data_IF_236572653634
#
_entry.id   IF_236572653634
#
_cell.length_a   1.000
_cell.length_b   1.000
_cell.length_c   1.000
_cell.angle_alpha   90.00
_cell.angle_beta   90.00
_cell.angle_gamma   90.00
#
_symmetry.space_group_name_H-M   'P 1'
#
loop_
_entity.id
_entity.type
_entity.pdbx_description
1 polymer ?
#
# COMPACT_ATOMS: atom_id res chain seq x y z
N UNK A 1 -47.54 -26.06 53.00
CA UNK A 1 -45.95 -24.84 53.34
C UNK A 1 -44.92 -25.23 52.87
N UNK A 2 -44.07 -26.00 53.31
CA UNK A 2 -42.83 -25.57 53.10
C UNK A 2 -42.45 -26.18 51.48
N UNK A 3 -43.74 -27.06 50.89
CA UNK A 3 -43.68 -27.54 49.63
C UNK A 3 -43.54 -26.15 47.99
N UNK A 4 -44.51 -25.36 49.12
CA UNK A 4 -44.99 -24.24 48.13
C UNK A 4 -43.33 -23.33 47.79
N UNK A 5 -42.74 -23.24 49.31
CA UNK A 5 -41.47 -22.04 49.79
C UNK A 5 -40.64 -23.03 48.64
N UNK A 6 -40.32 -24.27 48.57
CA UNK A 6 -39.31 -25.01 47.67
C UNK A 6 -39.04 -24.96 46.24
N UNK A 7 -40.43 -25.31 46.00
CA UNK A 7 -41.17 -24.33 44.65
C UNK A 7 -40.64 -23.20 44.39
N UNK A 8 -40.77 -22.11 44.85
CA UNK A 8 -40.85 -20.56 44.63
C UNK A 8 -39.32 -20.17 44.37
N UNK A 9 -38.22 -21.09 45.44
CA UNK A 9 -36.78 -21.24 45.57
C UNK A 9 -36.68 -21.42 44.35
N UNK A 10 -36.85 -23.08 43.73
CA UNK A 10 -36.60 -23.24 42.44
C UNK A 10 -36.47 -22.74 41.69
N UNK A 11 -38.15 -22.20 41.16
CA UNK A 11 -38.30 -21.15 40.25
C UNK A 11 -37.29 -19.43 40.08
N UNK A 12 -36.76 -19.15 41.51
CA UNK A 12 -36.15 -18.25 41.92
C UNK A 12 -34.68 -18.56 40.63
N UNK A 13 -34.19 -19.70 41.09
CA UNK A 13 -32.85 -19.82 40.77
C UNK A 13 -32.54 -20.69 39.31
N UNK A 14 -34.08 -20.89 38.54
CA UNK A 14 -33.87 -21.16 37.42
C UNK A 14 -34.58 -19.52 36.84
N UNK A 15 -34.63 -18.82 37.13
CA UNK A 15 -35.24 -16.94 36.27
C UNK A 15 -33.47 -16.66 36.56
N UNK A 16 -33.05 -16.75 37.78
CA UNK A 16 -31.58 -16.50 37.77
C UNK A 16 -30.46 -17.03 37.13
N UNK A 17 -30.57 -18.44 36.78
CA UNK A 17 -29.81 -18.87 35.36
C UNK A 17 -30.08 -18.50 34.25
N UNK A 18 -31.73 -18.57 33.59
CA UNK A 18 -32.03 -18.14 32.36
C UNK A 18 -30.91 -16.90 32.24
N UNK A 19 -31.41 -15.59 33.24
CA UNK A 19 -31.46 -14.04 32.91
C UNK A 19 -29.43 -14.41 32.99
N UNK A 20 -29.08 -15.07 33.49
CA UNK A 20 -27.75 -15.45 33.64
C UNK A 20 -27.10 -15.70 31.84
N UNK A 21 -27.77 -16.72 31.47
CA UNK A 21 -27.53 -17.26 30.30
C UNK A 21 -28.02 -15.94 29.11
N UNK A 22 -29.16 -15.35 29.49
CA UNK A 22 -29.50 -14.21 28.10
C UNK A 22 -28.39 -13.22 28.28
N UNK A 23 -27.79 -13.07 28.94
CA UNK A 23 -26.85 -11.78 29.16
C UNK A 23 -25.67 -12.69 29.05
N UNK A 24 -24.78 -13.58 28.97
CA UNK A 24 -23.80 -14.50 28.37
C UNK A 24 -24.01 -14.29 26.76
N UNK A 25 -25.11 -14.64 26.24
CA UNK A 25 -25.93 -14.38 24.74
C UNK A 25 -25.64 -13.33 24.35
N UNK A 26 -26.02 -12.26 24.99
CA UNK A 26 -25.77 -11.12 24.44
C UNK A 26 -24.35 -10.55 24.35
N UNK A 27 -23.44 -11.00 25.62
CA UNK A 27 -21.89 -10.39 25.84
C UNK A 27 -20.88 -11.13 24.51
N UNK A 28 -21.61 -12.37 23.90
CA UNK A 28 -21.18 -12.88 22.92
C UNK A 28 -21.42 -12.45 21.42
N UNK A 29 -22.53 -12.59 21.66
CA UNK A 29 -22.82 -12.16 20.27
C UNK A 29 -22.82 -10.38 20.16
N UNK A 30 -22.25 -9.94 20.92
CA UNK A 30 -21.81 -8.09 20.74
C UNK A 30 -20.70 -8.78 20.28
N UNK A 31 -19.65 -9.40 21.09
CA UNK A 31 -18.07 -9.35 20.81
C UNK A 31 -17.63 -10.29 19.08
N UNK A 32 -18.83 -11.17 19.03
CA UNK A 32 -19.15 -12.10 17.54
C UNK A 32 -19.03 -10.92 16.74
N UNK A 33 -20.23 -9.47 16.69
CA UNK A 33 -20.48 -8.50 15.76
C UNK A 33 -19.32 -7.39 15.84
N UNK A 34 -18.43 -7.26 16.75
CA UNK A 34 -17.14 -6.07 16.60
C UNK A 34 -16.30 -7.16 15.47
N UNK A 35 -16.15 -8.51 15.82
CA UNK A 35 -15.14 -9.20 15.46
C UNK A 35 -15.00 -8.90 13.87
N UNK A 36 -16.61 -9.37 13.61
CA UNK A 36 -16.80 -9.86 12.47
C UNK A 36 -17.02 -8.14 11.47
N UNK A 37 -17.40 -6.69 11.86
CA UNK A 37 -16.94 -5.37 11.45
C UNK A 37 -15.68 -5.45 11.23
N UNK A 38 -14.79 -5.48 11.86
CA UNK A 38 -13.30 -5.56 12.08
C UNK A 38 -12.62 -6.47 10.86
N UNK A 39 -13.26 -7.03 10.68
CA UNK A 39 -12.83 -8.48 9.62
C UNK A 39 -13.27 -8.36 8.16
N UNK A 40 -14.27 -7.97 8.28
CA UNK A 40 -15.10 -6.84 7.33
C UNK A 40 -14.17 -6.13 6.79
N UNK A 41 -14.00 -4.67 8.20
CA UNK A 41 -12.88 -3.79 7.73
C UNK A 41 -11.44 -4.36 6.93
N UNK A 42 -10.96 -5.23 7.60
CA UNK A 42 -9.37 -5.53 7.17
C UNK A 42 -9.64 -5.95 5.89
N UNK A 43 -10.79 -6.68 5.15
CA UNK A 43 -10.91 -7.23 4.24
C UNK A 43 -11.22 -5.75 2.85
N UNK A 44 -12.02 -5.01 3.19
CA UNK A 44 -12.15 -4.30 2.13
C UNK A 44 -10.80 -3.19 2.00
N UNK A 45 -10.42 -3.26 2.84
CA UNK A 45 -8.73 -2.67 3.49
C UNK A 45 -7.64 -2.97 2.33
N UNK A 46 -7.57 -4.44 2.57
CA UNK A 46 -6.75 -5.35 1.58
C UNK A 46 -7.09 -5.16 0.27
N UNK A 47 -8.37 -4.84 -0.49
CA UNK A 47 -8.88 -5.04 -1.68
C UNK A 47 -8.59 -3.32 -2.11
N UNK A 48 -8.60 -2.43 -1.42
CA UNK A 48 -8.59 -1.16 -1.43
C UNK A 48 -6.58 -1.17 -1.87
N UNK A 49 -6.07 -1.34 -1.06
CA UNK A 49 -4.89 -1.39 -1.15
C UNK A 49 -4.27 -2.13 -2.10
N UNK A 50 -5.14 -3.29 -2.47
CA UNK A 50 -4.65 -4.16 -3.99
C UNK A 50 -4.74 -3.46 -5.17
N UNK A 51 -6.11 -2.69 -5.45
CA UNK A 51 -6.29 -1.60 -6.57
C UNK A 51 -5.43 -0.57 -6.88
N UNK A 52 -4.99 0.04 -5.22
CA UNK A 52 -3.84 1.07 -5.11
C UNK A 52 -2.57 0.97 -5.92
N UNK A 53 -1.76 -0.10 -5.38
CA UNK A 53 -0.71 -0.60 -5.90
C UNK A 53 -0.96 -1.10 -7.45
N UNK A 54 -1.78 -1.77 -7.77
CA UNK A 54 -1.73 -2.21 -8.84
C UNK A 54 -1.80 -1.02 -9.65
N UNK A 55 -2.83 0.40 -9.54
CA UNK A 55 -2.67 1.47 -10.66
C UNK A 55 -0.79 2.06 -10.76
N UNK A 56 -1.05 2.13 -9.14
CA UNK A 56 0.71 2.50 -8.97
C UNK A 56 1.70 1.94 -10.06
N UNK A 57 1.54 0.88 -9.92
CA UNK A 57 2.67 -0.01 -10.58
C UNK A 57 2.21 0.57 -12.18
N UNK A 58 1.23 0.09 -12.59
CA UNK A 58 0.60 0.43 -14.26
C UNK A 58 0.94 1.89 -14.53
N UNK A 59 1.02 3.07 -13.74
CA UNK A 59 1.31 4.24 -13.84
C UNK A 59 3.47 4.46 -14.38
N UNK A 60 3.82 3.63 -12.51
CA UNK A 60 4.70 3.55 -12.95
C UNK A 60 5.91 2.60 -14.15
N UNK A 61 4.88 1.77 -14.48
CA UNK A 61 5.62 0.71 -16.20
C UNK A 61 5.05 1.93 -17.48
N UNK A 62 4.14 2.70 -16.50
CA UNK A 62 3.97 3.61 -18.46
C UNK A 62 5.20 4.58 -17.98
N UNK A 63 5.34 5.16 -16.95
CA UNK A 63 6.09 6.46 -17.03
C UNK A 63 7.51 5.52 -17.61
N UNK A 64 8.23 4.32 -17.43
CA UNK A 64 8.98 3.83 -18.00
C UNK A 64 9.22 3.72 -19.39
N UNK A 65 8.21 3.27 -20.14
CA UNK A 65 8.10 3.07 -21.61
C UNK A 65 8.22 4.15 -22.10
N UNK A 66 7.50 5.66 -21.35
CA UNK A 66 7.63 7.00 -22.24
C UNK A 66 9.02 7.28 -21.97
N UNK A 67 10.00 7.38 -20.78
CA UNK A 67 10.97 7.66 -20.41
C UNK A 67 12.29 6.88 -21.87
N UNK A 68 12.12 5.37 -22.11
CA UNK A 68 12.48 4.27 -22.74
C UNK A 68 12.43 5.01 -24.20
N UNK A 69 11.43 4.98 -24.84
CA UNK A 69 10.86 5.98 -25.82
C UNK A 69 11.44 7.07 -26.26
N UNK A 70 11.57 8.20 -25.17
CA UNK A 70 12.33 9.26 -25.14
C UNK A 70 13.80 9.11 -24.65
N UNK A 71 14.26 7.98 -24.66
CA UNK A 71 15.60 7.88 -24.76
C UNK A 71 16.21 7.27 -26.07
N UNK A 72 15.28 6.34 -26.47
CA UNK A 72 15.59 5.71 -27.90
C UNK A 72 15.59 6.45 -29.07
N UNK A 73 14.69 7.52 -28.87
CA UNK A 73 14.84 8.72 -30.11
C UNK A 73 16.16 9.46 -29.90
N UNK A 74 16.33 10.05 -28.55
CA UNK A 74 17.53 10.66 -28.34
C UNK A 74 18.89 10.13 -28.65
N UNK A 75 19.33 9.03 -28.59
CA UNK A 75 20.30 7.92 -28.47
C UNK A 75 20.52 7.82 -30.22
N UNK A 76 18.75 7.79 -30.79
CA UNK A 76 18.95 7.51 -32.29
C UNK A 76 19.23 9.04 -33.37
N UNK A 77 18.76 9.67 -32.75
CA UNK A 77 19.60 11.44 -33.17
C UNK A 77 20.60 11.45 -33.27
N UNK A 78 21.51 11.12 -32.50
CA UNK A 78 22.65 11.73 -31.68
C UNK A 78 23.45 10.56 -32.53
N UNK A 79 23.28 8.96 -32.93
CA UNK A 79 24.24 8.10 -33.59
C UNK A 79 23.66 8.86 -35.11
N UNK A 80 22.57 9.51 -35.56
CA UNK A 80 22.83 9.83 -36.97
C UNK A 80 22.95 11.03 -37.19
N UNK A 81 23.19 12.26 -36.45
CA UNK A 81 24.06 13.58 -36.60
C UNK A 81 25.46 14.00 -35.75
N UNK A 82 25.26 13.38 -34.76
CA UNK A 82 26.51 13.33 -33.69
C UNK A 82 27.58 12.63 -34.48
N UNK A 83 28.96 13.40 -34.91
CA UNK A 83 30.69 12.58 -35.00
C UNK A 83 30.82 11.96 -33.46
N UNK A 84 31.11 10.72 -33.44
CA UNK A 84 31.46 9.30 -32.76
C UNK A 84 32.53 10.35 -31.46
N UNK A 85 33.50 11.20 -32.54
CA UNK A 85 34.72 11.86 -31.26
C UNK A 85 34.13 13.06 -30.74
N UNK A 86 32.93 13.50 -31.14
CA UNK A 86 32.26 14.04 -30.23
C UNK A 86 31.71 13.78 -29.15
N UNK A 87 30.98 12.71 -28.98
CA UNK A 87 30.31 12.33 -28.53
C UNK A 87 31.53 11.74 -27.32
N UNK A 88 32.71 11.48 -27.45
CA UNK A 88 33.65 11.09 -26.65
C UNK A 88 34.26 11.63 -25.48
N UNK A 89 34.67 12.61 -26.75
CA UNK A 89 35.00 14.16 -26.36
C UNK A 89 34.37 14.45 -24.77
N UNK A 90 32.92 14.42 -25.20
CA UNK A 90 31.97 14.84 -24.10
C UNK A 90 31.71 14.04 -22.91
N UNK A 91 31.91 13.01 -23.15
CA UNK A 91 31.33 11.91 -21.98
C UNK A 91 32.69 12.01 -21.14
N UNK A 92 33.70 12.27 -21.67
CA UNK A 92 35.50 11.93 -20.81
C UNK A 92 35.38 13.55 -19.87
N UNK A 93 34.55 14.80 -20.23
CA UNK A 93 34.64 16.10 -19.94
C UNK A 93 33.60 15.94 -19.27
N UNK A 94 32.64 15.05 -18.78
CA UNK A 94 31.57 15.21 -17.90
C UNK A 94 31.04 14.78 -16.46
N UNK A 95 30.76 15.52 -15.65
CA UNK A 95 31.14 15.21 -14.31
C UNK A 95 29.32 15.94 -13.77
N UNK A 96 28.98 14.62 -13.16
CA UNK A 96 27.96 14.92 -12.26
C UNK A 96 27.97 15.33 -11.19
N UNK A 97 27.09 16.38 -10.84
CA UNK A 97 26.91 17.65 -9.70
C UNK A 97 25.81 17.34 -8.89
N UNK A 98 26.25 16.48 -7.92
CA UNK A 98 24.94 15.51 -7.07
C UNK A 98 24.28 17.05 -6.02
N UNK A 99 24.92 17.80 -6.26
CA UNK A 99 24.02 19.56 -5.71
C UNK A 99 22.94 19.47 -6.38
N UNK A 100 23.38 19.61 -7.30
CA UNK A 100 22.45 20.63 -8.33
C UNK A 100 21.27 19.10 -9.35
N UNK A 101 21.90 18.15 -8.72
CA UNK A 101 21.58 16.81 -9.38
C UNK A 101 21.39 17.08 -11.20
N UNK A 102 22.33 17.34 -11.70
CA UNK A 102 22.61 17.96 -13.11
C UNK A 102 24.05 17.12 -13.73
N UNK A 103 24.24 16.62 -15.02
CA UNK A 103 25.49 16.63 -15.31
C UNK A 103 26.09 18.02 -16.02
N UNK A 104 27.33 17.94 -15.53
CA UNK A 104 28.29 19.63 -16.41
C UNK A 104 29.12 19.25 -17.39
N UNK A 105 29.45 19.62 -18.38
CA UNK A 105 30.33 19.56 -18.71
C UNK A 105 32.00 20.12 -18.81
N UNK A 106 32.71 20.11 -18.36
CA UNK A 106 33.94 20.64 -18.08
C UNK A 106 34.40 21.39 -19.30
N UNK A 107 34.80 22.68 -19.71
CA UNK A 107 35.21 23.38 -20.99
C UNK A 107 36.97 22.92 -20.53
N UNK A 108 37.27 22.28 -22.01
CA UNK A 108 39.02 22.01 -21.99
C UNK A 108 39.69 23.60 -21.81
N UNK A 109 40.06 23.57 -20.90
CA UNK A 109 41.13 24.45 -20.40
C UNK A 109 42.17 24.99 -22.05
N UNK A 110 41.87 26.39 -21.93
CA UNK A 110 42.46 27.09 -23.33
C UNK A 110 43.75 26.82 -23.27
N UNK A 111 44.60 26.41 -24.02
CA UNK A 111 46.48 26.37 -23.69
C UNK A 111 46.45 26.80 -25.65
#
# INVERSE_FOLDING_TARGET
MKLTEQQRQENLLLEERCQSQEEQVVKLTTKLQKLWDKYQKAQQEMVDLQHFNQQEREDMLSMIRDLRQTLKLKALIMESFVPMKEIQNTQERAVWDAEEDEWRVLRPSLA
#
